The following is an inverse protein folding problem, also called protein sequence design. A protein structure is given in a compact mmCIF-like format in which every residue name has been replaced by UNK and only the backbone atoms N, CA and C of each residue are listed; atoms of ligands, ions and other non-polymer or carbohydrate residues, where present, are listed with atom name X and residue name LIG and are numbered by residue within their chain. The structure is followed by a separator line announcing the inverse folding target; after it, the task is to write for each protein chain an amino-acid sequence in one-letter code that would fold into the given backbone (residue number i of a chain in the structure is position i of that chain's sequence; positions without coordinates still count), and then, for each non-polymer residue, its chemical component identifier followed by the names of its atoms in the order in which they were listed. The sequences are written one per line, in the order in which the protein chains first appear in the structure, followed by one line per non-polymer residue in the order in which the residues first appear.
data_IF_947403076842
#
_entry.id   IF_947403076842
#
_cell.length_a   1.000
_cell.length_b   1.000
_cell.length_c   1.000
_cell.angle_alpha   90.00
_cell.angle_beta   90.00
_cell.angle_gamma   90.00
#
_symmetry.space_group_name_H-M   'P 1'
#
loop_
_entity.id
_entity.type
_entity.pdbx_description
1 polymer ?
#
# COMPACT_ATOMS: atom_id res chain seq x y z
N UNK A 1 28.91 -0.63 -11.84
CA UNK A 1 27.82 -1.27 -12.00
C UNK A 1 27.68 -2.60 -11.98
N UNK A 2 28.11 -3.46 -11.10
CA UNK A 2 27.96 -4.90 -11.42
C UNK A 2 26.72 -5.73 -11.87
N UNK A 3 27.56 -6.46 -13.10
CA UNK A 3 26.66 -7.48 -13.53
C UNK A 3 25.39 -7.88 -12.84
N UNK A 4 24.28 -8.40 -13.44
CA UNK A 4 23.38 -9.04 -12.83
C UNK A 4 23.25 -10.11 -13.41
N UNK A 5 24.59 -10.87 -14.53
CA UNK A 5 24.35 -12.09 -14.95
C UNK A 5 26.34 -11.96 -15.20
N UNK A 6 26.94 -13.21 -14.30
CA UNK A 6 28.51 -13.56 -14.39
C UNK A 6 28.24 -13.97 -15.72
N UNK A 7 30.02 -13.92 -16.04
CA UNK A 7 30.62 -14.26 -17.22
C UNK A 7 30.29 -15.89 -17.52
N UNK A 8 29.50 -16.84 -16.50
CA UNK A 8 29.72 -18.44 -16.71
C UNK A 8 27.32 -18.12 -17.16
N UNK A 9 27.30 -17.18 -16.75
CA UNK A 9 25.53 -17.74 -17.08
C UNK A 9 24.69 -17.93 -15.68
N UNK A 10 25.46 -17.88 -14.62
CA UNK A 10 25.29 -17.51 -13.12
C UNK A 10 24.51 -16.66 -13.20
N UNK A 11 23.40 -16.11 -11.89
CA UNK A 11 22.96 -14.48 -11.31
C UNK A 11 24.43 -14.55 -10.46
N UNK A 12 24.15 -12.73 -10.44
CA UNK A 12 25.18 -12.45 -9.70
C UNK A 12 24.42 -12.10 -7.95
N UNK A 13 25.37 -12.95 -7.40
CA UNK A 13 24.46 -12.55 -5.65
C UNK A 13 25.36 -11.62 -4.41
N UNK A 14 24.49 -10.57 -4.30
CA UNK A 14 24.43 -9.69 -3.77
C UNK A 14 24.99 -9.85 -2.26
N UNK A 15 25.63 -10.03 -1.78
CA UNK A 15 26.24 -10.32 -0.17
C UNK A 15 24.85 -9.84 0.86
N UNK A 16 24.43 -10.30 2.01
CA UNK A 16 23.53 -9.75 2.70
C UNK A 16 24.48 -8.23 2.93
N UNK A 17 23.99 -7.25 3.37
CA UNK A 17 24.46 -5.90 3.69
C UNK A 17 24.00 -6.00 5.31
N UNK A 18 23.35 -6.68 5.81
CA UNK A 18 23.66 -7.01 7.73
C UNK A 18 24.78 -7.25 8.14
N UNK A 19 24.71 -6.67 9.31
CA UNK A 19 25.80 -6.35 9.79
C UNK A 19 26.75 -8.01 9.94
N UNK A 20 28.02 -7.72 10.53
CA UNK A 20 28.56 -9.41 10.39
C UNK A 20 28.32 -10.37 11.92
N UNK A 21 27.69 -9.72 12.85
CA UNK A 21 27.23 -10.20 13.74
C UNK A 21 26.08 -11.18 13.72
N UNK A 22 25.31 -10.44 12.97
CA UNK A 22 24.11 -11.18 12.10
C UNK A 22 24.26 -12.14 11.14
N UNK A 23 24.97 -12.07 9.99
CA UNK A 23 25.03 -13.01 9.50
C UNK A 23 26.27 -14.20 10.11
N UNK A 24 26.73 -14.00 11.05
CA UNK A 24 27.65 -14.89 11.51
C UNK A 24 26.71 -16.05 12.08
N UNK A 25 25.41 -15.14 12.80
CA UNK A 25 24.35 -15.85 13.83
C UNK A 25 23.34 -16.55 12.38
N UNK A 26 23.25 -15.90 11.61
CA UNK A 26 22.43 -16.54 10.54
C UNK A 26 22.88 -18.13 9.64
N UNK A 27 24.25 -17.96 9.72
CA UNK A 27 25.34 -19.27 9.27
C UNK A 27 25.45 -20.48 10.80
N UNK A 28 25.57 -19.80 11.97
CA UNK A 28 25.77 -20.11 13.29
C UNK A 28 24.48 -21.37 13.61
N UNK A 29 23.29 -20.81 13.02
CA UNK A 29 21.97 -21.72 13.86
C UNK A 29 21.18 -21.99 12.17
N UNK A 30 22.14 -21.88 10.65
CA UNK A 30 21.14 -22.35 9.81
C UNK A 30 20.29 -21.83 8.95
N UNK A 31 19.85 -20.62 9.14
CA UNK A 31 18.58 -19.80 9.08
C UNK A 31 18.73 -19.78 7.31
N UNK A 32 17.80 -18.94 6.74
CA UNK A 32 17.81 -18.65 5.80
C UNK A 32 18.70 -17.48 5.03
N UNK A 33 19.57 -17.84 4.26
CA UNK A 33 20.44 -17.32 3.68
C UNK A 33 19.89 -15.68 2.99
N UNK A 34 20.40 -14.35 3.75
CA UNK A 34 19.64 -13.09 3.70
C UNK A 34 20.44 -12.48 2.40
N UNK A 35 21.27 -13.50 1.82
CA UNK A 35 21.71 -13.16 0.49
C UNK A 35 20.97 -12.52 -0.60
N UNK A 36 21.24 -11.78 -1.35
CA UNK A 36 20.11 -10.69 -2.63
C UNK A 36 20.65 -11.54 -3.77
N UNK A 37 19.42 -11.69 -4.88
CA UNK A 37 19.43 -12.25 -5.87
C UNK A 37 18.91 -11.51 -6.76
N UNK A 38 18.93 -10.62 -7.33
CA UNK A 38 18.34 -9.47 -8.04
C UNK A 38 17.41 -9.87 -9.02
N UNK A 39 18.07 -10.79 -9.59
CA UNK A 39 17.44 -11.23 -11.07
C UNK A 39 16.23 -12.50 -10.19
N UNK A 40 16.53 -12.92 -9.44
CA UNK A 40 15.42 -13.87 -8.56
C UNK A 40 14.47 -12.73 -8.38
N UNK A 41 14.41 -11.76 -7.41
CA UNK A 41 13.43 -11.09 -6.71
C UNK A 41 12.50 -10.14 -8.07
N UNK A 42 12.93 -10.46 -9.24
CA UNK A 42 12.04 -10.25 -10.60
C UNK A 42 10.90 -11.14 -10.26
N UNK A 43 10.56 -12.59 -9.71
CA UNK A 43 9.65 -13.36 -9.95
C UNK A 43 8.98 -13.39 -8.68
N UNK A 44 10.03 -13.11 -7.35
CA UNK A 44 9.20 -13.67 -6.01
C UNK A 44 8.29 -12.42 -5.46
N UNK A 45 7.96 -11.07 -5.89
CA UNK A 45 7.31 -10.11 -6.04
C UNK A 45 6.38 -9.81 -6.98
N UNK A 46 5.20 -10.43 -6.56
CA UNK A 46 3.93 -10.00 -7.68
C UNK A 46 2.90 -8.64 -7.02
N UNK A 47 3.05 -7.93 -7.96
CA UNK A 47 2.17 -6.62 -7.27
C UNK A 47 1.12 -5.99 -8.52
N UNK A 48 0.62 -6.09 -7.79
CA UNK A 48 -1.05 -5.57 -9.06
C UNK A 48 -1.67 -4.27 -8.07
N UNK A 49 -1.95 -3.37 -9.40
CA UNK A 49 -2.80 -2.61 -8.85
C UNK A 49 -3.89 -2.31 -9.86
N UNK A 50 -5.70 -2.63 -9.37
CA UNK A 50 -6.66 -2.49 -10.18
C UNK A 50 -7.45 -0.77 -9.64
N UNK A 51 -7.50 -0.24 -10.33
CA UNK A 51 -7.85 1.27 -9.89
C UNK A 51 -9.45 1.79 -10.94
N UNK A 52 -10.32 1.68 -10.03
CA UNK A 52 -11.87 1.91 -10.82
C UNK A 52 -11.89 3.69 -10.91
N UNK A 53 -12.22 4.61 -11.56
CA UNK A 53 -12.60 5.71 -11.02
C UNK A 53 -13.97 6.06 -12.40
N UNK A 54 -14.57 6.71 -11.66
CA UNK A 54 -15.85 7.53 -11.95
C UNK A 54 -16.30 8.81 -11.99
N UNK A 55 -16.41 9.65 -12.82
CA UNK A 55 -16.77 11.16 -12.34
C UNK A 55 -17.55 11.42 -13.33
N UNK A 56 -18.81 11.73 -12.78
CA UNK A 56 -19.92 12.30 -13.42
C UNK A 56 -20.20 13.68 -12.52
N UNK A 57 -20.84 14.70 -13.88
CA UNK A 57 -20.86 15.95 -13.43
C UNK A 57 -22.42 16.60 -14.17
N UNK A 58 -23.23 17.65 -14.12
CA UNK A 58 -23.89 18.25 -14.49
C UNK A 58 -24.13 19.39 -14.30
N UNK A 59 -24.03 20.49 -15.10
CA UNK A 59 -23.80 22.01 -14.88
C UNK A 59 -25.15 22.50 -15.69
N UNK A 60 -26.14 23.54 -14.46
CA UNK A 60 -27.18 24.00 -15.17
C UNK A 60 -26.73 25.72 -15.46
N UNK A 61 -27.25 26.25 -16.27
CA UNK A 61 -27.19 27.57 -16.35
C UNK A 61 -28.14 28.32 -16.63
N UNK A 62 -28.60 29.43 -15.76
CA UNK A 62 -29.93 30.49 -15.86
C UNK A 62 -29.47 31.73 -16.35
N UNK A 63 -29.77 32.31 -17.51
CA UNK A 63 -30.15 33.47 -17.66
C UNK A 63 -30.94 34.77 -17.19
N UNK A 64 -31.54 34.99 -15.87
CA UNK A 64 -32.20 35.57 -15.18
C UNK A 64 -32.68 36.70 -15.72
N UNK A 65 -31.67 37.92 -16.38
CA UNK A 65 -31.74 38.69 -17.14
C UNK A 65 -30.83 38.86 -17.99
N UNK A 66 -30.42 39.28 -19.14
CA UNK A 66 -29.61 40.09 -20.18
C UNK A 66 -28.51 40.08 -19.19
N UNK A 67 -28.34 40.89 -17.69
CA UNK A 67 -27.54 41.30 -17.28
C UNK A 67 -26.79 40.55 -15.79
N UNK A 68 -28.06 39.41 -15.76
CA UNK A 68 -27.70 38.43 -14.50
C UNK A 68 -27.99 36.84 -14.44
N UNK A 69 -27.18 36.21 -14.26
CA UNK A 69 -26.83 34.71 -14.91
C UNK A 69 -26.49 34.07 -13.51
N UNK A 70 -27.35 32.71 -13.19
CA UNK A 70 -27.27 31.61 -12.03
C UNK A 70 -26.89 30.52 -11.96
N UNK A 71 -25.67 30.26 -12.19
CA UNK A 71 -24.92 28.81 -12.61
C UNK A 71 -24.92 27.99 -11.30
N UNK A 72 -25.22 26.96 -11.82
CA UNK A 72 -25.09 25.59 -10.60
C UNK A 72 -24.53 24.31 -11.38
N UNK A 73 -23.93 23.80 -10.74
CA UNK A 73 -22.66 22.52 -10.79
C UNK A 73 -22.93 21.42 -10.04
N UNK A 74 -23.25 20.45 -9.88
CA UNK A 74 -23.36 19.13 -9.25
C UNK A 74 -22.21 18.20 -9.57
N UNK A 75 -21.16 17.22 -9.41
CA UNK A 75 -20.01 16.86 -9.22
C UNK A 75 -20.14 15.91 -8.19
N UNK A 76 -20.15 14.48 -9.25
CA UNK A 76 -19.70 13.40 -8.39
C UNK A 76 -18.45 12.49 -8.51
N UNK A 77 -17.98 12.34 -8.07
CA UNK A 77 -16.27 10.89 -8.05
C UNK A 77 -16.59 10.17 -6.94
N UNK A 78 -16.09 8.86 -7.28
CA UNK A 78 -15.61 8.26 -6.93
C UNK A 78 -14.38 7.31 -7.42
N UNK A 79 -13.39 6.59 -6.69
CA UNK A 79 -12.34 6.16 -7.16
C UNK A 79 -11.89 5.29 -6.07
N UNK A 80 -12.17 3.57 -6.60
CA UNK A 80 -11.83 2.18 -5.99
C UNK A 80 -10.40 2.00 -6.45
N UNK A 81 -9.56 1.37 -5.86
CA UNK A 81 -7.94 0.87 -5.85
C UNK A 81 -7.71 0.03 -5.04
N UNK A 82 -7.71 -1.06 -5.59
CA UNK A 82 -7.12 -2.53 -4.87
C UNK A 82 -5.61 -2.88 -5.15
N UNK A 83 -4.41 -2.74 -4.18
CA UNK A 83 -3.20 -3.59 -4.26
C UNK A 83 -3.23 -4.49 -3.79
N UNK A 84 -2.94 -5.73 -4.34
CA UNK A 84 -1.96 -6.71 -4.36
C UNK A 84 -1.15 -6.98 -4.30
N UNK A 85 -0.36 -7.27 -3.24
CA UNK A 85 1.08 -7.67 -3.45
C UNK A 85 1.41 -9.42 -2.69
N UNK A 86 2.19 -10.32 -3.59
CA UNK A 86 2.30 -11.56 -2.89
C UNK A 86 3.92 -11.58 -2.69
N UNK A 87 4.22 -11.64 -1.61
CA UNK A 87 6.00 -12.11 -1.55
C UNK A 87 6.13 -13.30 -1.08
N UNK A 88 6.75 -14.17 -2.19
CA UNK A 88 7.24 -15.91 -2.40
C UNK A 88 8.00 -15.68 -1.02
N UNK A 89 8.33 -17.10 -0.63
CA UNK A 89 9.12 -17.18 0.66
C UNK A 89 10.67 -17.27 0.63
N UNK A 90 10.67 -17.59 -0.35
CA UNK A 90 12.13 -17.33 -1.45
C UNK A 90 12.66 -16.17 -1.77
N UNK A 91 11.66 -14.99 -1.44
CA UNK A 91 12.56 -13.99 -1.44
C UNK A 91 13.54 -13.50 -0.56
N UNK A 92 14.26 -12.72 -0.55
CA UNK A 92 15.11 -11.84 0.42
C UNK A 92 14.09 -11.30 1.74
N UNK A 93 13.23 -10.54 1.69
CA UNK A 93 12.26 -10.38 2.25
C UNK A 93 11.87 -11.15 3.15
N UNK A 94 11.40 -12.03 2.51
CA UNK A 94 10.65 -12.68 3.12
C UNK A 94 11.49 -14.35 4.22
N UNK A 95 12.68 -14.02 3.39
CA UNK A 95 13.35 -14.99 4.03
C UNK A 95 14.22 -14.02 5.31
N UNK A 96 14.47 -13.05 5.63
CA UNK A 96 14.70 -12.16 6.71
C UNK A 96 13.64 -12.06 7.72
N UNK A 97 12.64 -11.81 7.03
CA UNK A 97 10.96 -11.41 7.77
C UNK A 97 11.12 -12.96 8.53
N UNK A 98 11.19 -14.55 7.91
CA UNK A 98 11.28 -15.33 8.72
C UNK A 98 12.32 -15.71 10.21
N UNK A 99 13.54 -15.40 9.64
CA UNK A 99 14.41 -15.22 10.45
C UNK A 99 14.27 -14.75 11.88
N UNK A 100 13.48 -13.62 11.72
CA UNK A 100 13.48 -12.02 12.33
C UNK A 100 12.46 -13.46 13.46
N UNK A 101 11.62 -13.63 13.16
CA UNK A 101 10.38 -14.71 14.32
C UNK A 101 10.80 -16.08 14.62
N UNK A 102 12.24 -16.53 14.53
CA UNK A 102 12.99 -17.94 14.50
C UNK A 102 13.77 -17.89 15.61
N UNK A 103 12.79 -18.88 16.77
CA UNK A 103 13.46 -19.50 18.12
C UNK A 103 13.84 -20.54 18.08
N UNK A 104 14.54 -21.16 19.10
CA UNK A 104 14.75 -22.15 19.77
C UNK A 104 13.67 -22.87 20.41
N UNK A 105 13.35 -23.97 20.33
CA UNK A 105 12.49 -24.98 20.92
C UNK A 105 12.76 -25.13 22.37
N UNK A 106 12.13 -25.08 23.47
CA UNK A 106 12.44 -25.38 24.84
C UNK A 106 13.89 -26.42 25.32
N UNK A 107 14.04 -27.18 24.30
CA UNK A 107 15.19 -28.03 24.71
C UNK A 107 16.22 -27.65 24.01
N UNK A 108 16.38 -26.34 22.97
CA UNK A 108 17.60 -26.06 22.49
C UNK A 108 17.68 -26.84 20.91
N UNK A 109 16.96 -28.20 20.60
CA UNK A 109 17.34 -28.93 19.61
C UNK A 109 16.90 -29.13 18.26
N UNK A 110 15.88 -28.01 17.95
CA UNK A 110 15.10 -27.20 17.22
C UNK A 110 15.14 -25.98 16.81
N UNK A 111 14.80 -25.54 15.56
CA UNK A 111 14.54 -24.18 14.95
C UNK A 111 13.06 -24.22 15.61
N UNK A 112 12.41 -23.13 15.62
CA UNK A 112 10.65 -23.07 16.00
C UNK A 112 10.31 -21.92 14.82
N UNK A 113 9.61 -21.90 14.39
CA UNK A 113 9.04 -20.83 13.07
C UNK A 113 8.27 -19.75 13.63
N UNK A 114 7.95 -18.49 14.50
CA UNK A 114 7.36 -18.39 14.88
C UNK A 114 6.38 -17.54 13.65
N UNK A 115 6.59 -17.14 13.05
CA UNK A 115 6.03 -16.43 12.07
C UNK A 115 5.54 -17.81 11.17
N UNK A 116 4.80 -17.89 10.34
CA UNK A 116 4.40 -19.03 9.86
C UNK A 116 5.13 -18.97 8.13
N UNK A 117 5.73 -20.13 8.04
CA UNK A 117 6.66 -20.50 7.14
C UNK A 117 6.71 -20.71 5.68
N UNK A 118 6.10 -19.61 4.86
CA UNK A 118 5.28 -19.60 3.54
C UNK A 118 5.33 -18.22 3.61
N UNK A 119 4.87 -17.82 2.10
CA UNK A 119 4.45 -16.36 1.45
C UNK A 119 3.62 -15.66 2.17
N UNK A 120 4.02 -14.38 1.76
CA UNK A 120 3.19 -13.18 2.40
C UNK A 120 2.09 -12.52 1.35
N UNK A 121 1.10 -12.22 2.05
CA UNK A 121 -0.19 -11.79 1.14
C UNK A 121 -0.83 -10.37 1.41
N UNK A 122 -0.09 -9.31 1.02
CA UNK A 122 -0.38 -7.73 1.32
C UNK A 122 -1.43 -7.48 0.62
N UNK A 123 -2.87 -6.63 1.01
CA UNK A 123 -4.03 -5.97 0.49
C UNK A 123 -3.78 -4.90 0.99
N UNK A 124 -4.28 -4.06 -0.22
CA UNK A 124 -4.55 -2.61 0.25
C UNK A 124 -5.89 -2.20 -0.26
N UNK A 125 -6.79 -1.86 0.06
CA UNK A 125 -8.30 -1.21 -0.60
C UNK A 125 -8.07 0.31 -0.13
N UNK A 126 -8.11 1.42 -1.26
CA UNK A 126 -8.70 2.66 -0.94
C UNK A 126 -10.35 2.71 -1.62
N UNK A 127 -11.19 3.40 -1.01
CA UNK A 127 -12.23 3.84 -2.00
C UNK A 127 -12.44 5.03 -1.41
N UNK A 128 -12.45 6.00 -2.23
CA UNK A 128 -12.97 7.73 -2.22
C UNK A 128 -14.24 8.05 -2.74
N UNK A 129 -15.09 8.38 -2.48
CA UNK A 129 -16.36 8.77 -2.79
C UNK A 129 -16.29 10.62 -2.60
N UNK A 130 -16.48 11.24 -3.77
CA UNK A 130 -16.64 12.73 -3.19
C UNK A 130 -17.88 13.29 -4.18
N UNK A 131 -18.28 14.22 -3.16
CA UNK A 131 -19.23 15.65 -4.09
C UNK A 131 -18.82 16.52 -4.24
N UNK A 132 -19.01 17.17 -4.86
CA UNK A 132 -18.70 18.70 -4.96
C UNK A 132 -20.28 19.75 -5.58
N UNK A 133 -21.10 20.36 -4.51
CA UNK A 133 -21.41 21.19 -5.21
C UNK A 133 -21.19 22.70 -5.20
N UNK A 134 -21.24 23.44 -6.49
CA UNK A 134 -21.22 24.90 -6.34
C UNK A 134 -22.41 25.60 -6.88
N UNK A 135 -22.93 26.85 -6.28
CA UNK A 135 -23.90 27.41 -7.56
C UNK A 135 -22.85 29.04 -7.17
N UNK A 136 -23.21 29.67 -8.21
CA UNK A 136 -22.85 30.79 -8.70
C UNK A 136 -23.53 31.93 -9.39
N UNK A 137 -23.79 32.92 -8.56
CA UNK A 137 -24.69 34.64 -9.66
C UNK A 137 -23.66 35.76 -9.80
N UNK A 138 -23.70 35.70 -11.29
CA UNK A 138 -22.95 36.60 -11.75
C UNK A 138 -23.58 37.66 -12.56
N UNK A 139 -23.33 38.88 -11.86
CA UNK A 139 -23.93 40.48 -12.40
C UNK A 139 -23.08 40.70 -13.27
N UNK A 140 -23.82 41.60 -14.37
CA UNK A 140 -22.58 42.19 -15.34
C UNK A 140 -23.82 43.42 -16.33
N UNK A 141 -23.52 44.74 -15.85
CA UNK A 141 -24.86 45.23 -16.03
C UNK A 141 -23.70 46.82 -16.00
N UNK A 142 -24.15 47.57 -17.55
CA UNK A 142 -23.25 49.19 -17.92
C UNK A 142 -24.87 49.83 -17.67
N UNK A 143 -24.38 51.10 -17.26
CA UNK A 143 -25.30 52.04 -16.61
C UNK A 143 -24.99 53.52 -17.30
N UNK A 144 -25.93 54.08 -18.01
CA UNK A 144 -25.88 54.98 -18.55
C UNK A 144 -24.79 54.98 -19.29
N UNK A 145 -24.32 53.88 -20.47
CA UNK A 145 -23.15 53.64 -20.80
C UNK A 145 -21.85 53.63 -20.64
N UNK A 146 -21.83 54.33 -19.33
CA UNK A 146 -20.56 54.85 -18.69
C UNK A 146 -19.84 54.30 -17.42
N UNK A 147 -20.91 53.94 -17.09
CA UNK A 147 -20.49 53.16 -15.98
C UNK A 147 -20.78 51.05 -15.85
N UNK A 148 -20.01 50.48 -15.85
CA UNK A 148 -19.92 48.69 -15.78
C UNK A 148 -19.74 48.69 -14.56
N UNK A 149 -20.61 47.77 -14.34
CA UNK A 149 -20.49 47.10 -12.80
C UNK A 149 -20.59 45.58 -12.70
N UNK A 150 -19.55 44.49 -12.72
CA UNK A 150 -19.39 42.93 -12.16
C UNK A 150 -19.06 42.73 -11.58
N UNK A 151 -20.30 41.71 -11.02
CA UNK A 151 -20.24 41.46 -9.57
C UNK A 151 -20.53 40.04 -9.73
N UNK A 152 -19.55 38.80 -9.04
CA UNK A 152 -19.68 37.39 -8.74
C UNK A 152 -20.04 37.29 -6.91
N UNK A 153 -21.22 36.00 -6.74
CA UNK A 153 -21.25 36.11 -5.44
C UNK A 153 -21.16 34.11 -5.55
N UNK A 154 -20.30 33.51 -4.82
CA UNK A 154 -20.44 31.99 -4.91
C UNK A 154 -20.38 31.73 -3.64
N UNK A 155 -20.82 30.08 -4.17
CA UNK A 155 -20.65 29.15 -2.84
C UNK A 155 -20.32 27.68 -3.38
N UNK A 156 -19.66 27.29 -2.46
CA UNK A 156 -19.09 25.36 -3.02
C UNK A 156 -18.98 25.30 -1.81
N UNK A 157 -19.71 23.72 -1.70
CA UNK A 157 -19.49 22.84 -0.86
C UNK A 157 -18.91 21.35 -1.53
N UNK A 158 -18.06 21.19 -0.75
CA UNK A 158 -17.44 19.23 -1.06
C UNK A 158 -17.29 18.51 0.00
N UNK A 159 -17.61 17.55 -0.36
CA UNK A 159 -17.13 16.79 0.67
C UNK A 159 -16.49 15.49 0.34
N UNK A 160 -15.53 14.77 0.96
CA UNK A 160 -14.89 13.43 0.60
C UNK A 160 -14.72 12.44 1.95
N UNK A 161 -15.03 11.28 2.25
CA UNK A 161 -15.36 10.24 2.41
C UNK A 161 -13.89 9.37 1.55
N UNK A 162 -12.87 8.86 2.37
CA UNK A 162 -12.19 8.08 1.81
C UNK A 162 -11.91 6.54 3.30
N UNK A 163 -12.14 5.71 2.23
CA UNK A 163 -11.80 4.52 3.42
C UNK A 163 -10.57 3.72 3.14
N UNK A 164 -9.86 3.37 3.98
CA UNK A 164 -8.76 2.40 4.25
C UNK A 164 -8.96 1.41 4.55
N UNK A 165 -8.35 0.18 3.69
CA UNK A 165 -8.42 -1.25 4.34
C UNK A 165 -6.88 -1.69 3.95
N UNK A 166 -6.29 -2.03 4.82
CA UNK A 166 -4.96 -2.71 4.86
C UNK A 166 -4.89 -4.11 5.21
N UNK A 167 -4.65 -4.59 5.34
CA UNK A 167 -4.28 -6.64 5.58
C UNK A 167 -3.14 -6.96 4.77
N UNK A 168 -2.21 -8.06 6.30
CA UNK A 168 -0.93 -8.78 5.62
C UNK A 168 -1.41 -9.66 6.32
N UNK A 169 -1.31 -10.84 5.73
CA UNK A 169 -1.06 -12.20 6.03
C UNK A 169 -0.06 -13.03 5.74
N UNK A 170 0.37 -14.20 6.77
CA UNK A 170 1.88 -14.91 5.99
C UNK A 170 1.18 -16.20 6.43
N UNK A 171 1.80 -17.21 5.77
CA UNK A 171 2.04 -18.16 5.69
C UNK A 171 1.02 -18.59 4.15
N UNK A 172 1.12 -17.77 3.23
CA UNK A 172 -0.10 -17.87 2.65
C UNK A 172 0.29 -18.89 1.27
N UNK A 173 -0.80 -19.34 1.18
CA UNK A 173 -0.98 -20.58 -0.63
C UNK A 173 -1.37 -20.01 -1.40
N UNK A 174 -0.63 -19.07 -2.93
CA UNK A 174 -1.52 -19.05 -3.41
C UNK A 174 -2.45 -19.40 -4.31
N UNK A 175 -2.31 -20.80 -4.41
CA UNK A 175 -3.10 -21.77 -5.32
C UNK A 175 -4.35 -22.10 -4.35
N UNK A 176 -4.66 -22.56 -3.15
CA UNK A 176 -5.43 -22.49 -1.95
C UNK A 176 -6.15 -21.33 -1.86
N UNK A 177 -5.34 -20.05 -1.75
CA UNK A 177 -6.34 -18.94 -1.26
C UNK A 177 -6.57 -18.73 0.49
N UNK A 178 -5.80 -19.43 0.91
CA UNK A 178 -4.90 -20.10 2.52
C UNK A 178 -4.03 -19.31 3.34
N UNK A 179 -4.24 -19.10 4.42
CA UNK A 179 -3.07 -18.58 5.26
C UNK A 179 -3.45 -19.26 6.91
N UNK A 180 -2.37 -19.34 7.12
CA UNK A 180 -1.95 -20.01 8.67
C UNK A 180 -2.22 -19.40 9.75
N UNK A 181 -3.15 -19.97 10.39
CA UNK A 181 -2.85 -18.75 11.97
C UNK A 181 -1.76 -18.91 12.79
N UNK A 182 -1.69 -17.26 13.30
CA UNK A 182 -0.28 -17.09 13.92
C UNK A 182 -0.94 -16.15 15.17
N UNK A 183 0.02 -16.01 16.22
CA UNK A 183 -0.90 -15.20 17.21
C UNK A 183 0.18 -14.00 17.23
N UNK A 184 -0.79 -12.99 16.64
CA UNK A 184 -0.17 -11.63 16.32
C UNK A 184 0.25 -10.76 17.82
N UNK A 185 -0.16 -11.10 18.85
CA UNK A 185 -0.08 -10.42 20.05
C UNK A 185 1.54 -10.96 20.15
N UNK A 186 1.78 -12.54 20.11
CA UNK A 186 3.16 -12.89 20.77
C UNK A 186 3.99 -12.58 19.61
N UNK A 187 3.99 -11.67 18.08
CA UNK A 187 4.97 -11.22 17.84
C UNK A 187 4.90 -9.74 17.33
N UNK A 188 4.44 -9.33 18.10
CA UNK A 188 4.19 -7.72 18.31
C UNK A 188 5.81 -7.18 19.07
N UNK A 189 6.10 -8.02 20.07
CA UNK A 189 7.22 -7.87 20.68
C UNK A 189 8.16 -8.87 21.30
N UNK A 190 8.44 -9.74 19.52
CA UNK A 190 9.37 -10.80 19.71
C UNK A 190 10.86 -10.81 20.28
N UNK A 191 11.18 -11.63 20.73
CA UNK A 191 12.75 -11.83 21.19
C UNK A 191 13.03 -13.16 20.10
N UNK A 192 13.93 -12.96 19.07
CA UNK A 192 13.97 -14.37 18.59
C UNK A 192 15.71 -14.06 18.76
N UNK A 193 16.42 -15.85 17.47
CA UNK A 193 17.96 -16.04 17.86
C UNK A 193 18.69 -14.86 17.40
N UNK A 194 18.13 -13.78 16.54
CA UNK A 194 18.70 -12.73 16.01
C UNK A 194 18.40 -11.31 16.60
N UNK A 195 17.79 -11.35 17.78
CA UNK A 195 17.49 -10.11 18.60
C UNK A 195 15.85 -9.83 19.02
N UNK A 196 15.40 -9.07 19.19
CA UNK A 196 14.10 -7.92 19.17
C UNK A 196 13.66 -7.48 18.01
N UNK A 197 12.35 -8.31 17.05
CA UNK A 197 11.85 -8.06 16.33
C UNK A 197 10.01 -7.78 16.74
N UNK A 198 10.10 -6.73 15.71
CA UNK A 198 8.14 -6.44 15.92
C UNK A 198 7.46 -6.98 14.74
N UNK A 199 6.41 -7.56 14.13
CA UNK A 199 5.86 -7.65 13.47
C UNK A 199 5.06 -5.93 13.34
N UNK A 200 4.66 -5.29 12.08
CA UNK A 200 4.10 -3.88 12.10
C UNK A 200 2.20 -4.18 12.34
N UNK A 201 1.49 -4.03 13.11
CA UNK A 201 0.54 -4.20 13.00
C UNK A 201 -0.10 -3.26 12.44
N UNK A 202 -1.01 -2.89 11.37
CA UNK A 202 -1.37 -2.27 10.59
C UNK A 202 -2.88 -2.16 11.09
N UNK A 203 -3.05 -1.59 12.62
CA UNK A 203 -4.35 -1.88 12.80
C UNK A 203 -5.21 -0.68 12.17
N UNK A 204 -6.43 -1.61 11.51
CA UNK A 204 -7.37 -0.73 10.13
C UNK A 204 -8.42 -0.73 11.93
N UNK A 205 -8.07 0.59 12.33
CA UNK A 205 -8.79 1.39 13.43
C UNK A 205 -10.15 1.63 12.47
N UNK A 206 -10.94 0.59 12.69
CA UNK A 206 -12.41 1.13 12.54
C UNK A 206 -12.72 2.10 13.31
#
# INVERSE_FOLDING_TARGET
YDPLVNADGSYFVAPSQSDKSRRDLVDQYGLYSEDLVPMDELNYALNTTKTFETRAYAKLKFDLTSWLNYNVMFQYETSDSDYESLGEKESNFMRKRINDFTSKSPNGSSLVYNLPNGDSFHTLKNSKHSYNFRQQLSLDKTFDEKHNLVWILGQEVRHSLINFDENTVYGYDPELKTWQNYNMKDLAYFSGLLGSAQLDQNLSLI
#
